data_IF_150512006102
#
_entry.id   IF_150512006102
#
_cell.length_a   1.000
_cell.length_b   1.000
_cell.length_c   1.000
_cell.angle_alpha   90.00
_cell.angle_beta   90.00
_cell.angle_gamma   90.00
#
_symmetry.space_group_name_H-M   'P 1'
#
loop_
_entity.id
_entity.type
_entity.pdbx_description
1 polymer ?
#
# COMPACT_ATOMS: atom_id res chain seq x y z
N UNK A 1 -4.23 16.96 25.65
CA UNK A 1 -4.63 15.40 25.60
C UNK A 1 -4.48 14.69 24.36
N UNK A 2 -5.51 13.68 24.77
CA UNK A 2 -5.21 12.89 23.63
C UNK A 2 -6.33 13.04 22.48
N UNK A 3 -7.01 14.00 22.24
CA UNK A 3 -8.03 14.63 21.49
C UNK A 3 -7.39 15.10 20.59
N UNK A 4 -6.65 15.99 20.99
CA UNK A 4 -5.42 17.05 20.14
C UNK A 4 -4.72 16.76 19.41
N UNK A 5 -4.13 15.56 20.35
CA UNK A 5 -2.91 14.52 19.54
C UNK A 5 -3.88 13.88 18.28
N UNK A 6 -4.72 13.73 18.58
CA UNK A 6 -5.86 12.74 17.71
C UNK A 6 -6.38 13.86 16.32
N UNK A 7 -6.49 15.09 16.06
CA UNK A 7 -6.70 16.25 15.26
C UNK A 7 -5.23 16.56 14.55
N UNK A 8 -4.36 16.32 15.44
CA UNK A 8 -2.62 16.93 14.54
C UNK A 8 -2.42 15.95 14.01
N UNK A 9 -2.97 14.37 14.25
CA UNK A 9 -2.01 13.25 13.41
C UNK A 9 -3.36 13.18 12.27
N UNK A 10 -4.50 13.35 12.82
CA UNK A 10 -5.55 13.41 11.19
C UNK A 10 -5.07 14.63 10.38
N UNK A 11 -4.50 15.46 10.27
CA UNK A 11 -4.10 16.44 9.57
C UNK A 11 -2.96 16.08 9.30
N UNK A 12 -2.24 15.31 9.62
CA UNK A 12 -0.86 14.90 8.89
C UNK A 12 -0.72 13.39 7.82
N UNK A 13 -2.14 12.92 8.36
CA UNK A 13 -2.62 11.86 7.50
C UNK A 13 -3.13 12.40 6.48
N UNK A 14 -3.64 13.82 6.18
CA UNK A 14 -4.10 14.38 5.07
C UNK A 14 -2.84 14.21 4.21
N UNK A 15 -1.87 14.61 4.56
CA UNK A 15 -0.64 15.45 3.87
C UNK A 15 -0.56 14.57 2.32
N UNK A 16 -0.02 13.30 2.59
CA UNK A 16 0.56 12.79 0.98
C UNK A 16 -0.44 12.44 0.64
N UNK A 17 -2.15 13.00 0.68
CA UNK A 17 -3.31 12.83 -0.10
C UNK A 17 -3.72 14.16 -1.26
N UNK A 18 -2.86 15.31 -0.81
CA UNK A 18 -3.39 16.75 -1.43
C UNK A 18 -3.69 16.74 -2.62
N UNK A 19 -3.56 15.72 -3.88
CA UNK A 19 -4.51 15.72 -4.88
C UNK A 19 -5.83 14.89 -4.61
N UNK A 20 -6.46 14.22 -3.69
CA UNK A 20 -7.32 13.90 -3.64
C UNK A 20 -7.80 13.60 -1.96
N UNK A 21 -8.40 14.05 -1.82
CA UNK A 21 -8.95 14.71 -0.45
C UNK A 21 -9.83 13.22 0.15
N UNK A 22 -9.53 12.56 0.51
CA UNK A 22 -9.83 11.59 1.06
C UNK A 22 -10.74 12.18 2.75
N UNK A 23 -11.46 12.36 2.30
CA UNK A 23 -12.99 12.80 3.58
C UNK A 23 -13.47 11.53 3.95
N UNK A 24 -13.41 10.69 4.36
CA UNK A 24 -14.10 9.56 4.09
C UNK A 24 -13.24 8.33 4.98
N UNK A 25 -12.62 8.69 6.21
CA UNK A 25 -11.51 7.67 6.46
C UNK A 25 -11.71 7.69 8.31
N UNK A 26 -11.60 6.38 8.89
CA UNK A 26 -11.64 6.32 10.31
C UNK A 26 -10.12 6.26 10.57
N UNK A 27 -9.69 6.75 11.89
CA UNK A 27 -8.90 6.57 12.17
C UNK A 27 -8.64 5.32 13.40
N UNK A 28 -7.10 4.57 13.19
CA UNK A 28 -6.84 3.40 13.84
C UNK A 28 -5.23 3.32 14.24
N UNK A 29 -5.18 3.05 15.34
CA UNK A 29 -4.21 3.07 15.82
C UNK A 29 -3.09 1.53 15.97
N UNK A 30 -1.86 1.16 15.74
CA UNK A 30 -1.50 -0.15 16.08
C UNK A 30 -1.48 -0.86 17.23
N UNK A 31 -1.76 -2.17 17.01
CA UNK A 31 -2.22 -3.14 18.02
C UNK A 31 -0.76 -3.60 18.44
N UNK A 32 -0.34 -4.61 17.09
CA UNK A 32 0.49 -5.80 16.90
C UNK A 32 0.76 -5.24 15.25
N UNK A 33 2.47 -5.70 15.11
CA UNK A 33 3.24 -5.94 13.65
C UNK A 33 4.74 -6.21 14.16
N UNK A 34 5.06 -7.41 14.06
CA UNK A 34 5.92 -8.27 14.53
C UNK A 34 6.55 -8.65 13.33
N UNK A 35 7.92 -7.16 13.74
CA UNK A 35 8.96 -6.79 12.37
C UNK A 35 10.03 -7.53 12.44
N UNK A 36 9.77 -8.98 12.75
CA UNK A 36 10.55 -10.39 12.33
C UNK A 36 9.65 -11.04 11.02
N UNK A 37 8.47 -11.02 10.71
CA UNK A 37 7.75 -11.51 10.00
C UNK A 37 8.78 -11.21 8.49
N UNK A 38 9.17 -9.64 8.69
CA UNK A 38 10.05 -9.68 6.98
C UNK A 38 11.21 -9.78 6.74
N UNK A 39 11.76 -10.75 7.69
CA UNK A 39 13.10 -11.50 7.79
C UNK A 39 12.69 -12.89 7.46
N UNK A 40 11.81 -13.63 7.50
CA UNK A 40 11.61 -14.75 7.62
C UNK A 40 10.54 -15.30 7.20
N UNK A 41 9.54 -14.69 6.71
CA UNK A 41 8.23 -15.09 6.39
C UNK A 41 7.51 -14.73 5.24
N UNK A 42 7.04 -15.19 3.87
CA UNK A 42 5.87 -14.51 3.20
C UNK A 42 4.43 -13.60 3.99
N UNK A 43 4.27 -14.26 5.19
CA UNK A 43 2.78 -13.67 5.64
C UNK A 43 2.85 -12.66 6.40
N UNK A 44 2.39 -11.19 5.88
CA UNK A 44 2.41 -10.00 6.25
C UNK A 44 1.27 -9.36 6.85
N UNK A 45 1.55 -9.40 7.92
CA UNK A 45 -0.02 -8.67 8.46
C UNK A 45 0.16 -8.03 10.18
N UNK A 46 -0.36 -7.56 9.98
CA UNK A 46 -0.33 -6.07 11.50
C UNK A 46 -1.84 -6.27 11.95
N UNK A 47 -2.65 -5.61 13.00
CA UNK A 47 -3.17 -5.29 13.85
C UNK A 47 -3.58 -3.85 14.40
N UNK A 48 -4.79 -3.55 13.94
CA UNK A 48 -4.81 -2.25 14.26
C UNK A 48 -6.35 -2.21 14.82
N UNK A 49 -6.97 -1.23 15.85
CA UNK A 49 -8.09 -0.49 16.08
C UNK A 49 -8.24 0.66 15.90
N UNK A 50 -9.83 0.62 15.31
CA UNK A 50 -10.78 1.57 14.85
C UNK A 50 -10.42 2.84 16.60
N UNK A 51 -10.30 3.97 16.62
CA UNK A 51 -10.04 4.91 17.68
C UNK A 51 -11.17 5.99 17.19
N UNK A 52 -11.50 6.05 15.97
CA UNK A 52 -12.27 7.28 15.55
C UNK A 52 -13.80 7.05 16.19
N UNK A 53 -14.94 7.78 16.45
CA UNK A 53 -16.47 7.56 16.43
C UNK A 53 -16.96 6.96 15.90
N UNK A 54 -16.52 6.76 13.99
CA UNK A 54 -17.04 6.09 13.27
C UNK A 54 -16.37 4.96 12.46
N UNK A 55 -17.04 4.15 13.39
CA UNK A 55 -16.25 2.73 13.39
C UNK A 55 -16.75 1.27 11.69
N UNK A 56 -16.79 2.43 11.03
CA UNK A 56 -17.08 0.91 9.92
C UNK A 56 -16.36 1.01 8.83
N UNK A 57 -15.00 -0.32 9.27
CA UNK A 57 -14.11 -1.07 8.67
C UNK A 57 -15.00 -1.85 8.26
N UNK A 58 -14.82 -2.41 6.41
CA UNK A 58 -15.18 -3.02 5.61
C UNK A 58 -13.90 -4.28 5.55
N UNK A 59 -14.69 -5.10 5.56
CA UNK A 59 -12.99 -6.34 4.80
C UNK A 59 -12.90 -5.96 3.15
N UNK A 60 -11.83 -5.40 2.84
CA UNK A 60 -11.11 -5.06 1.50
C UNK A 60 -10.12 -3.56 1.34
N UNK A 61 -11.11 -3.07 2.85
CA UNK A 61 -11.11 -1.56 3.14
C UNK A 61 -9.46 -0.95 2.93
N UNK A 62 -8.99 0.04 2.24
CA UNK A 62 -7.84 0.53 2.03
C UNK A 62 -7.28 1.38 3.33
N UNK A 63 -5.95 0.95 4.00
CA UNK A 63 -5.92 1.21 5.01
C UNK A 63 -4.13 1.88 4.14
N UNK A 64 -3.84 3.23 5.34
CA UNK A 64 -3.13 3.70 4.67
C UNK A 64 -1.87 4.97 6.05
N UNK A 65 -0.72 5.23 5.66
CA UNK A 65 -0.70 5.85 6.48
C UNK A 65 -0.13 7.50 5.81
N UNK A 66 0.99 8.28 6.54
CA UNK A 66 1.38 9.45 6.38
C UNK A 66 2.39 9.37 5.30
N UNK A 67 2.25 8.44 4.92
CA UNK A 67 3.82 7.95 3.62
C UNK A 67 2.84 7.42 2.25
N UNK A 68 1.95 6.73 2.53
CA UNK A 68 0.95 6.15 1.55
C UNK A 68 0.12 5.02 1.81
N UNK A 69 -0.05 4.20 1.38
CA UNK A 69 -0.94 3.21 0.79
C UNK A 69 -0.16 1.99 1.68
N UNK A 70 -0.42 1.74 3.04
CA UNK A 70 0.07 0.35 3.87
C UNK A 70 -0.66 -1.19 3.24
N UNK A 71 -1.91 -1.31 2.76
CA UNK A 71 -2.49 -2.37 2.72
C UNK A 71 -3.71 -2.17 2.67
N UNK A 72 -4.25 -3.73 2.85
CA UNK A 72 -6.18 -3.82 3.42
C UNK A 72 -6.68 -4.41 4.26
N UNK A 73 -7.58 -4.18 5.26
CA UNK A 73 -8.09 -4.94 5.85
C UNK A 73 -8.62 -6.55 5.35
N UNK A 74 -7.89 -7.47 5.94
CA UNK A 74 -7.89 -9.24 5.33
C UNK A 74 -9.36 -9.61 6.72
N UNK A 75 -9.03 -9.30 7.96
CA UNK A 75 -10.46 -9.88 8.53
C UNK A 75 -10.71 -8.40 9.72
N UNK A 76 -12.64 -8.37 9.69
CA UNK A 76 -12.61 -7.85 10.95
C UNK A 76 -12.91 -8.34 12.41
N UNK A 77 -13.13 -7.61 13.19
CA UNK A 77 -13.19 -8.01 14.48
C UNK A 77 -12.95 -6.57 15.76
N UNK A 78 -12.85 -6.96 16.62
CA UNK A 78 -12.51 -5.56 17.28
C UNK A 78 -10.67 -5.13 16.92
N UNK A 79 -9.72 -6.06 16.84
CA UNK A 79 -9.24 -6.03 15.99
C UNK A 79 -9.00 -6.16 14.46
N UNK A 80 -8.72 -5.06 13.60
CA UNK A 80 -8.63 -5.63 12.34
C UNK A 80 -7.45 -5.97 12.19
N UNK A 81 -7.32 -7.19 11.14
CA UNK A 81 -6.66 -7.73 10.46
C UNK A 81 -5.76 -7.02 9.02
N UNK A 82 -4.81 -6.68 8.89
CA UNK A 82 -4.21 -5.51 7.86
C UNK A 82 -3.26 -6.51 6.87
N UNK A 83 -3.48 -7.13 5.44
CA UNK A 83 -2.39 -7.82 4.72
C UNK A 83 -2.09 -6.50 4.58
N UNK A 84 -0.63 -6.75 4.27
CA UNK A 84 -0.03 -5.48 4.11
C UNK A 84 0.36 -5.85 2.59
N UNK A 85 0.84 -5.01 2.02
CA UNK A 85 1.20 -4.23 0.29
C UNK A 85 2.27 -5.57 0.10
N UNK A 86 3.29 -6.03 1.16
CA UNK A 86 4.58 -6.83 1.01
C UNK A 86 3.97 -8.22 1.23
N UNK A 87 3.18 -8.67 2.05
CA UNK A 87 3.01 -10.24 1.73
C UNK A 87 2.56 -10.49 0.45
N UNK A 88 2.79 -11.85 0.23
CA UNK A 88 3.15 -12.63 -1.46
C UNK A 88 1.47 -12.89 -1.95
N UNK A 89 0.58 -13.02 -0.87
CA UNK A 89 -0.76 -12.97 -0.97
C UNK A 89 -1.28 -12.34 -1.60
N UNK A 90 -0.49 -10.96 -1.47
CA UNK A 90 -1.49 -8.88 -1.96
C UNK A 90 -0.83 -8.68 -2.99
N UNK A 91 -1.97 -8.27 -3.86
CA UNK A 91 -1.89 -7.71 -5.46
C UNK A 91 -2.30 -6.11 -4.99
N UNK A 92 -1.63 -5.20 -5.85
CA UNK A 92 -2.41 -3.77 -6.33
C UNK A 92 -2.00 -3.44 -7.38
N UNK A 93 -2.87 -3.13 -8.35
CA UNK A 93 -3.09 -2.56 -9.69
C UNK A 93 -2.34 -1.16 -9.68
N UNK A 94 -1.09 -0.99 -10.57
CA UNK A 94 -0.57 -0.11 -10.63
C UNK A 94 -0.30 0.56 -12.25
N UNK A 95 0.05 1.48 -12.09
CA UNK A 95 0.63 2.40 -13.60
C UNK A 95 1.44 3.02 -13.33
N UNK A 96 2.82 3.10 -14.56
CA UNK A 96 3.76 4.32 -14.20
C UNK A 96 3.12 5.39 -14.78
N UNK A 97 4.19 6.50 -14.44
CA UNK A 97 3.60 8.12 -14.33
C UNK A 97 3.60 8.23 -15.61
N UNK A 98 4.16 8.15 -16.77
CA UNK A 98 3.30 8.28 -18.29
C UNK A 98 2.01 7.49 -18.82
N UNK A 99 1.28 6.58 -17.84
CA UNK A 99 0.16 6.30 -18.06
C UNK A 99 0.19 5.68 -18.56
N UNK A 100 1.30 4.76 -19.38
CA UNK A 100 1.46 3.82 -21.02
C UNK A 100 1.40 2.17 -20.15
N UNK A 101 2.36 2.17 -18.97
CA UNK A 101 2.40 0.94 -18.68
C UNK A 101 1.51 0.55 -17.53
N UNK A 102 1.06 -0.42 -17.40
CA UNK A 102 0.42 -0.82 -15.94
C UNK A 102 0.54 -2.47 -16.02
N UNK A 103 0.35 -2.67 -14.50
CA UNK A 103 1.24 -3.97 -14.14
C UNK A 103 0.09 -4.42 -13.03
N UNK A 104 0.37 -5.63 -12.29
CA UNK A 104 0.09 -5.87 -10.82
C UNK A 104 1.13 -6.01 -10.14
N UNK A 105 1.00 -5.13 -8.68
CA UNK A 105 2.20 -4.98 -7.68
C UNK A 105 2.40 -5.95 -6.41
N UNK A 106 2.94 -7.56 -6.97
CA UNK A 106 2.70 -8.67 -6.20
C UNK A 106 3.75 -8.35 -5.29
N UNK A 107 3.32 -8.99 -3.33
CA UNK A 107 3.95 -9.10 -2.45
C UNK A 107 5.20 -9.63 -2.93
N UNK A 108 6.03 -9.19 -2.23
CA UNK A 108 7.31 -10.03 -2.43
C UNK A 108 7.96 -10.56 -1.12
N UNK A 109 7.24 -10.73 -0.08
CA UNK A 109 7.74 -11.38 0.84
C UNK A 109 9.09 -10.57 1.78
N UNK A 110 9.52 -9.68 1.34
CA UNK A 110 10.37 -8.91 1.74
C UNK A 110 10.18 -7.69 1.90
N UNK A 111 10.71 -7.18 3.49
CA UNK A 111 10.30 -5.65 3.90
C UNK A 111 10.86 -4.70 2.75
N UNK A 112 9.74 -3.88 2.62
CA UNK A 112 9.34 -2.36 1.60
C UNK A 112 9.72 -2.65 0.20
N UNK A 113 9.44 -4.04 -0.20
CA UNK A 113 9.68 -4.59 -1.79
C UNK A 113 8.40 -5.24 -2.20
N UNK A 114 7.70 -4.40 -3.49
CA UNK A 114 6.73 -5.33 -4.33
C UNK A 114 6.94 -5.18 -5.49
N UNK A 115 6.93 -6.59 -6.57
CA UNK A 115 7.43 -6.92 -7.77
C UNK A 115 6.42 -7.04 -8.66
N UNK A 116 6.68 -6.23 -9.38
CA UNK A 116 5.70 -6.21 -11.13
C UNK A 116 5.96 -6.83 -12.45
N UNK A 117 5.75 -7.89 -12.49
CA UNK A 117 6.07 -8.86 -13.68
C UNK A 117 5.96 -8.39 -14.86
N UNK A 118 6.48 -8.38 -16.33
CA UNK A 118 5.54 -7.88 -17.23
C UNK A 118 6.61 -8.64 -18.36
N UNK A 119 5.62 -8.86 -19.53
CA UNK A 119 6.25 -9.60 -20.92
C UNK A 119 6.91 -8.72 -21.86
N UNK A 120 8.15 -8.76 -21.76
CA UNK A 120 9.09 -7.79 -22.81
C UNK A 120 8.96 -7.61 -24.55
N UNK A 121 8.03 -9.04 -24.82
CA UNK A 121 7.84 -9.20 -25.97
C UNK A 121 6.54 -8.87 -26.20
N UNK A 122 6.24 -8.58 -25.14
CA UNK A 122 4.43 -7.33 -25.24
C UNK A 122 4.57 -5.93 -25.09
N UNK A 123 5.37 -5.42 -24.22
CA UNK A 123 6.09 -4.10 -23.68
C UNK A 123 7.29 -4.10 -24.22
N UNK A 124 7.60 -3.85 -25.46
CA UNK A 124 8.91 -3.38 -26.05
C UNK A 124 10.04 -1.97 -25.63
N UNK A 125 9.21 -1.39 -24.69
CA UNK A 125 10.11 -0.10 -24.33
C UNK A 125 10.61 -0.13 -22.99
N UNK A 126 11.85 0.56 -22.93
CA UNK A 126 12.52 0.33 -21.33
C UNK A 126 11.78 1.03 -20.74
N UNK A 127 11.58 0.39 -19.28
CA UNK A 127 11.07 0.89 -17.84
C UNK A 127 12.47 2.08 -17.35
N UNK A 128 12.56 3.11 -17.26
CA UNK A 128 13.08 4.07 -16.81
C UNK A 128 14.05 3.76 -15.18
N UNK A 129 14.98 3.47 -15.32
CA UNK A 129 15.20 3.75 -14.07
C UNK A 129 14.69 4.75 -13.40
N UNK A 130 14.45 4.45 -11.69
CA UNK A 130 13.64 5.33 -10.71
C UNK A 130 12.18 5.38 -11.04
N UNK A 131 12.08 4.57 -12.14
CA UNK A 131 10.15 4.53 -12.89
C UNK A 131 9.13 4.86 -11.46
N UNK A 132 8.60 6.12 -11.29
CA UNK A 132 7.78 6.13 -9.94
C UNK A 132 6.02 5.31 -10.67
N UNK A 133 5.90 4.34 -9.76
CA UNK A 133 4.36 4.05 -9.81
C UNK A 133 3.23 4.55 -8.99
N UNK A 134 2.08 4.35 -9.42
CA UNK A 134 1.02 4.74 -8.73
C UNK A 134 0.07 3.85 -8.72
N UNK A 135 -1.11 3.69 -8.31
CA UNK A 135 -2.44 3.04 -8.10
C UNK A 135 -3.44 3.38 -9.25
N UNK A 136 -3.20 2.68 -10.18
CA UNK A 136 -4.68 2.81 -11.63
C UNK A 136 -5.76 2.71 -11.31
N UNK A 137 -6.17 2.83 -10.30
CA UNK A 137 -7.69 2.45 -9.76
C UNK A 137 -8.23 1.37 -10.61
N UNK A 138 -7.50 0.33 -11.81
CA UNK A 138 -8.34 -0.43 -11.94
C UNK A 138 -9.00 -1.45 -10.75
N UNK A 139 -10.02 -2.23 -11.40
CA UNK A 139 -10.68 -2.57 -9.94
C UNK A 139 -11.81 -2.04 -9.13
N UNK A 140 -11.67 -0.52 -9.23
CA UNK A 140 -12.25 -0.21 -8.15
C UNK A 140 -12.03 -0.23 -6.44
N UNK A 141 -10.92 -0.96 -6.25
CA UNK A 141 -10.83 -1.24 -4.69
C UNK A 141 -9.68 0.21 -4.04
N UNK A 142 -8.76 -0.07 -4.83
CA UNK A 142 -7.48 1.47 -4.67
C UNK A 142 -7.67 2.73 -5.36
N UNK A 143 -7.98 3.74 -4.63
CA UNK A 143 -8.19 4.66 -5.25
C UNK A 143 -7.19 4.93 -6.23
N UNK A 144 -7.83 5.89 -7.11
CA UNK A 144 -6.93 6.20 -8.65
C UNK A 144 -5.20 7.41 -8.33
N UNK A 145 -4.32 7.20 -8.59
CA UNK A 145 -2.87 8.32 -8.72
C UNK A 145 -2.50 8.21 -7.25
N UNK A 146 -2.54 7.65 -6.19
CA UNK A 146 -1.57 7.47 -5.67
C UNK A 146 -0.28 6.74 -5.65
N UNK A 147 1.00 7.34 -5.45
CA UNK A 147 2.33 7.02 -5.39
C UNK A 147 2.11 5.53 -4.44
N UNK A 148 2.64 4.72 -4.66
CA UNK A 148 3.09 3.50 -3.94
C UNK A 148 4.85 3.63 -3.70
N UNK A 149 5.54 3.98 -5.20
CA UNK A 149 6.96 3.70 -4.92
C UNK A 149 7.78 4.08 -6.47
N UNK A 150 8.92 3.58 -5.84
CA UNK A 150 9.70 3.71 -7.50
C UNK A 150 10.58 2.29 -8.06
N UNK A 151 10.56 2.07 -8.96
CA UNK A 151 11.65 1.01 -9.93
C UNK A 151 13.12 1.28 -9.09
N UNK A 152 13.63 0.40 -8.47
CA UNK A 152 14.84 -0.17 -8.21
C UNK A 152 15.57 -0.71 -8.74
N UNK A 153 15.42 -1.94 -9.24
CA UNK A 153 16.13 -2.73 -10.12
C UNK A 153 15.09 -3.72 -10.91
N UNK A 154 15.53 -4.07 -12.00
CA UNK A 154 14.70 -5.34 -13.30
C UNK A 154 15.60 -6.21 -13.42
N UNK A 155 14.80 -7.14 -13.23
CA UNK A 155 15.75 -8.49 -13.40
C UNK A 155 15.21 -9.10 -14.90
N UNK A 156 16.00 -9.86 -15.50
CA UNK A 156 15.63 -10.71 -16.56
C UNK A 156 15.28 -12.19 -15.85
N UNK A 157 14.02 -12.82 -16.01
CA UNK A 157 13.70 -13.91 -15.59
C UNK A 157 13.81 -14.75 -16.57
N UNK A 158 13.07 -14.43 -17.35
CA UNK A 158 13.11 -15.94 -18.58
C UNK A 158 12.49 -14.97 -19.84
N UNK A 159 12.69 -15.31 -21.45
CA UNK A 159 12.45 -14.04 -22.35
C UNK A 159 11.40 -13.83 -22.90
N UNK A 160 10.14 -14.67 -21.54
CA UNK A 160 8.51 -13.73 -21.81
C UNK A 160 8.65 -13.22 -20.58
N UNK A 161 9.57 -12.80 -19.41
CA UNK A 161 8.94 -12.31 -18.32
C UNK A 161 10.29 -11.29 -17.62
N UNK A 162 10.11 -10.39 -17.32
CA UNK A 162 10.76 -9.41 -16.22
C UNK A 162 10.02 -8.56 -15.43
N UNK A 163 11.09 -8.73 -14.21
CA UNK A 163 10.18 -8.78 -12.94
C UNK A 163 10.97 -7.13 -12.38
N UNK A 164 10.47 -6.20 -12.15
CA UNK A 164 10.51 -4.75 -11.40
C UNK A 164 10.08 -5.42 -10.05
N UNK A 165 10.94 -4.33 -9.14
CA UNK A 165 11.34 -4.11 -7.84
C UNK A 165 11.17 -3.21 -8.07
N UNK A 166 10.00 -3.28 -6.96
CA UNK A 166 9.21 -1.32 -6.86
C UNK A 166 9.81 -1.13 -5.13
N UNK A 167 10.60 -0.31 -4.37
CA UNK A 167 10.84 0.35 -3.38
C UNK A 167 9.61 0.91 -2.84
N UNK A 168 8.59 0.39 -1.69
CA UNK A 168 7.57 1.18 -1.56
C UNK A 168 7.84 2.48 -0.81
N UNK A 169 7.10 3.48 -1.00
CA UNK A 169 6.66 4.97 -0.48
C UNK A 169 6.89 4.83 1.21
N UNK A 170 5.76 3.81 1.67
CA UNK A 170 5.27 3.78 3.22
C UNK A 170 5.49 2.79 3.97
N UNK A 171 6.13 2.59 4.95
CA UNK A 171 6.41 1.52 5.70
C UNK A 171 5.98 1.53 6.77
N UNK A 172 4.73 0.31 7.35
CA UNK A 172 4.35 0.19 8.54
C UNK A 172 4.96 0.32 9.87
N UNK A 173 6.13 0.15 9.81
CA UNK A 173 6.58 0.32 11.07
C UNK A 173 7.03 1.93 11.35
N UNK A 174 7.24 3.09 10.70
CA UNK A 174 7.51 4.22 10.71
C UNK A 174 5.80 4.67 11.75
N UNK A 175 5.27 4.67 11.67
CA UNK A 175 3.71 5.15 12.12
C UNK A 175 2.96 4.11 12.77
N UNK A 176 2.52 4.98 14.63
CA UNK A 176 2.00 4.31 15.16
C UNK A 176 -0.21 5.00 14.53
N UNK A 177 -0.24 5.87 13.68
CA UNK A 177 -1.62 5.95 13.41
C UNK A 177 -1.94 5.69 12.07
N UNK A 178 -2.99 5.40 11.50
CA UNK A 178 -3.77 4.80 9.99
C UNK A 178 -4.69 5.25 10.21
N UNK A 179 -4.60 5.49 8.65
CA UNK A 179 -6.47 5.81 8.07
C UNK A 179 -6.71 4.43 7.35
N UNK A 180 -7.86 3.92 7.38
CA UNK A 180 -9.03 3.32 7.09
C UNK A 180 -9.84 3.88 6.02
N UNK A 181 -10.06 3.72 5.17
CA UNK A 181 -11.02 3.99 3.70
C UNK A 181 -12.09 3.32 4.15
N UNK A 182 -13.23 4.08 4.65
CA UNK A 182 -14.38 4.05 3.91
C UNK A 182 -14.78 4.40 2.67
N UNK A 183 -16.10 3.59 2.35
CA UNK A 183 -16.50 3.53 0.69
C UNK A 183 -16.52 4.56 0.22
N UNK A 184 -16.29 4.32 -0.69
CA UNK A 184 -15.87 5.21 -2.22
C UNK A 184 -16.93 5.70 -2.71
#
# INVERSE_FOLDING_TARGET
>A
SRENNFYKDKNVLKHPFEHNSFTNYSVAELKNLDPNVFNCCDKHRMYIEVISDIKQAAKESVVFSSSGIIGQVSNEGKYLEVILLTDISHSVPLKSLSDKFFCNGRGSGKADIIICSYNPLVWKEEIPSNEIFYTSGMGGVFPKDIKIGNAINISDISPTRKDIEIKLSANPLDNNLFGVLLDQ
#
